data_IF_773989362401
#
_entry.id   IF_773989362401
#
_cell.length_a   1.000
_cell.length_b   1.000
_cell.length_c   1.000
_cell.angle_alpha   90.00
_cell.angle_beta   90.00
_cell.angle_gamma   90.00
#
_symmetry.space_group_name_H-M   'P 1'
#
loop_
_entity.id
_entity.type
_entity.pdbx_description
1 polymer ?
#
# COMPACT_ATOMS: atom_id res chain seq x y z
N UNK A 1 -22.71 -12.26 -12.18
CA UNK A 1 -23.39 -10.61 -11.92
C UNK A 1 -23.14 -9.27 -11.29
N UNK A 2 -23.90 -10.55 -10.06
CA UNK A 2 -23.78 -10.06 -8.69
C UNK A 2 -22.41 -9.83 -7.85
N UNK A 3 -21.56 -10.72 -7.78
CA UNK A 3 -20.28 -10.46 -6.91
C UNK A 3 -19.47 -9.43 -7.99
N UNK A 4 -19.35 -9.71 -9.29
CA UNK A 4 -18.79 -8.12 -10.11
C UNK A 4 -19.22 -6.91 -10.35
N UNK A 5 -20.26 -6.88 -9.78
CA UNK A 5 -21.17 -5.38 -9.41
C UNK A 5 -20.78 -5.41 -8.21
N UNK A 6 -20.52 -6.26 -6.51
CA UNK A 6 -19.86 -5.66 -5.56
C UNK A 6 -18.63 -5.34 -5.58
N UNK A 7 -17.83 -6.14 -6.32
CA UNK A 7 -16.32 -5.87 -6.38
C UNK A 7 -16.19 -4.80 -7.18
N UNK A 8 -16.33 -4.56 -7.68
CA UNK A 8 -16.55 -2.98 -9.06
C UNK A 8 -17.17 -1.92 -7.63
N UNK A 9 -18.14 -1.90 -6.93
CA UNK A 9 -18.62 -1.23 -5.62
C UNK A 9 -17.85 -0.68 -5.20
N UNK A 10 -17.59 -1.67 -4.17
CA UNK A 10 -16.34 -1.21 -3.33
C UNK A 10 -14.84 -0.94 -3.86
N UNK A 11 -14.65 -1.01 -4.73
CA UNK A 11 -13.38 -0.13 -5.56
C UNK A 11 -13.37 0.94 -5.84
N UNK A 12 -15.02 1.24 -6.18
CA UNK A 12 -15.75 3.20 -6.28
C UNK A 12 -15.53 4.01 -5.05
N UNK A 13 -16.13 2.90 -4.11
CA UNK A 13 -16.31 3.53 -2.65
C UNK A 13 -15.03 3.51 -2.15
N UNK A 14 -14.13 2.57 -2.11
CA UNK A 14 -12.65 3.13 -1.94
C UNK A 14 -11.71 3.87 -2.24
N UNK A 15 -11.85 4.48 -4.03
CA UNK A 15 -11.19 5.18 -4.40
C UNK A 15 -12.39 6.92 -3.96
N UNK A 16 -13.70 6.95 -3.95
CA UNK A 16 -13.59 7.75 -3.34
C UNK A 16 -13.63 8.29 -1.85
N UNK A 17 -13.49 7.61 -1.08
CA UNK A 17 -12.61 7.32 0.41
C UNK A 17 -10.94 8.59 0.36
N UNK A 18 -10.71 7.68 -0.20
CA UNK A 18 -9.17 8.45 -0.50
C UNK A 18 -8.99 9.72 -1.15
N UNK A 19 -10.26 9.72 -1.98
CA UNK A 19 -10.22 10.96 -2.64
C UNK A 19 -10.69 12.06 -1.29
N UNK A 20 -11.70 12.17 -0.51
CA UNK A 20 -12.17 12.41 0.40
C UNK A 20 -10.89 12.68 1.36
N UNK A 21 -10.20 11.48 1.81
CA UNK A 21 -8.98 11.84 2.85
C UNK A 21 -8.12 13.24 2.41
N UNK A 22 -8.01 12.75 0.80
CA UNK A 22 -6.82 13.58 0.49
C UNK A 22 -7.47 15.33 0.30
N UNK A 23 -8.77 15.19 -0.09
CA UNK A 23 -9.28 16.69 0.29
C UNK A 23 -9.49 17.41 1.64
N UNK A 24 -9.69 16.26 2.74
CA UNK A 24 -9.41 16.74 3.92
C UNK A 24 -7.83 17.57 4.33
N UNK A 25 -7.21 16.54 3.77
CA UNK A 25 -5.22 17.07 3.78
C UNK A 25 -5.19 18.09 3.23
N UNK A 26 -5.75 18.51 1.97
CA UNK A 26 -5.68 19.85 0.98
C UNK A 26 -5.86 21.03 1.96
N UNK A 27 -7.40 20.71 2.53
CA UNK A 27 -8.23 21.75 3.46
C UNK A 27 -7.45 22.03 4.81
N UNK A 28 -6.56 20.98 5.55
CA UNK A 28 -5.94 21.29 6.60
C UNK A 28 -4.35 21.81 5.92
N UNK A 29 -4.21 21.39 5.34
CA UNK A 29 -2.83 22.38 5.01
C UNK A 29 -3.04 24.12 4.42
N UNK A 30 -3.95 24.21 3.41
CA UNK A 30 -4.46 25.82 3.18
C UNK A 30 -5.18 26.29 4.45
N UNK A 31 -5.78 25.93 5.11
CA UNK A 31 -6.27 26.61 6.57
C UNK A 31 -5.43 26.53 7.40
N UNK A 32 -4.19 25.98 7.41
CA UNK A 32 -2.87 26.12 8.93
C UNK A 32 -2.12 27.05 8.33
N UNK A 33 -1.60 28.22 9.32
CA UNK A 33 -1.06 29.88 9.05
C UNK A 33 0.23 29.27 10.05
N UNK A 34 -0.19 28.35 10.58
CA UNK A 34 1.04 28.38 11.69
C UNK A 34 1.21 26.51 11.55
N UNK A 35 2.46 26.62 10.76
CA UNK A 35 3.10 25.33 10.65
C UNK A 35 4.55 25.17 10.84
N UNK A 36 5.02 24.40 11.28
CA UNK A 36 6.35 23.80 11.50
C UNK A 36 7.21 23.04 10.19
N UNK A 37 8.03 23.33 10.03
CA UNK A 37 9.00 22.74 8.62
C UNK A 37 9.69 21.85 9.54
N UNK A 38 9.70 20.45 9.38
CA UNK A 38 10.36 18.82 9.14
C UNK A 38 10.98 18.27 7.97
N UNK A 39 11.76 17.66 8.42
CA UNK A 39 12.50 17.12 7.32
C UNK A 39 11.24 15.53 7.39
N UNK A 40 11.34 14.49 6.03
CA UNK A 40 10.36 13.49 6.34
C UNK A 40 10.94 12.06 7.39
N UNK A 41 12.39 12.33 7.13
CA UNK A 41 13.53 11.54 8.29
C UNK A 41 13.06 11.36 9.43
N UNK A 42 12.78 12.94 9.89
CA UNK A 42 12.50 13.15 11.60
C UNK A 42 10.96 12.12 11.83
N UNK A 43 10.22 12.13 10.83
CA UNK A 43 9.05 11.75 11.43
C UNK A 43 8.87 9.97 10.72
N UNK A 44 9.97 9.73 10.31
CA UNK A 44 9.58 8.08 9.39
C UNK A 44 11.19 8.15 9.62
N UNK A 45 11.07 5.90 10.05
CA UNK A 45 11.99 5.09 9.21
C UNK A 45 12.19 4.85 8.20
N UNK A 46 12.69 4.57 6.98
CA UNK A 46 12.98 4.04 6.05
C UNK A 46 13.80 2.70 5.64
N UNK A 47 13.13 1.61 5.61
CA UNK A 47 13.53 0.04 4.82
C UNK A 47 13.26 0.29 3.52
N UNK A 48 14.54 -0.20 2.64
CA UNK A 48 14.40 -0.30 1.17
C UNK A 48 14.25 -2.11 1.29
N UNK A 49 13.85 -2.76 0.31
CA UNK A 49 13.38 -3.68 0.19
C UNK A 49 14.64 -4.74 -1.08
N UNK A 50 15.12 -5.56 -0.23
CA UNK A 50 16.46 -6.73 -0.38
C UNK A 50 15.75 -7.76 -0.79
N UNK A 51 14.95 -8.61 -0.26
CA UNK A 51 14.63 -9.81 -1.08
C UNK A 51 14.26 -10.54 -2.26
N UNK A 52 15.70 -11.08 -2.78
CA UNK A 52 15.54 -11.32 -4.27
C UNK A 52 16.33 -12.40 -4.83
N UNK A 53 14.91 -13.52 -4.16
CA UNK A 53 15.87 -14.82 -4.19
C UNK A 53 15.90 -15.10 -6.03
N UNK A 54 17.03 -16.21 -6.27
CA UNK A 54 17.58 -16.48 -7.83
C UNK A 54 15.91 -16.88 -8.44
N UNK A 55 15.94 -16.70 -9.66
CA UNK A 55 14.80 -17.69 -10.39
C UNK A 55 15.39 -18.91 -10.44
N UNK A 56 16.63 -19.45 -10.28
CA UNK A 56 16.58 -20.64 -10.84
C UNK A 56 16.52 -21.56 -9.39
N UNK A 57 16.11 -21.04 -8.31
CA UNK A 57 15.81 -22.48 -7.51
C UNK A 57 14.23 -22.04 -6.97
N UNK A 58 13.76 -22.65 -7.85
CA UNK A 58 11.93 -23.11 -7.85
C UNK A 58 11.34 -23.15 -6.35
N UNK A 59 12.14 -23.68 -5.83
CA UNK A 59 11.74 -24.22 -4.39
C UNK A 59 11.66 -23.17 -3.41
N UNK A 60 12.09 -21.99 -3.65
CA UNK A 60 11.70 -20.39 -2.83
C UNK A 60 10.91 -19.91 -3.23
N UNK A 61 10.02 -20.21 -4.13
CA UNK A 61 8.45 -19.48 -4.34
C UNK A 61 7.55 -19.97 -3.89
N UNK A 62 6.46 -19.41 -3.98
CA UNK A 62 5.15 -20.48 -3.82
C UNK A 62 4.52 -20.88 -2.11
N UNK A 63 5.42 -20.04 -1.56
CA UNK A 63 5.11 -20.42 0.18
C UNK A 63 4.26 -19.16 0.59
N UNK A 64 4.11 -19.37 1.77
CA UNK A 64 3.81 -18.19 3.27
C UNK A 64 3.71 -17.23 2.75
N UNK A 65 4.96 -16.62 2.70
CA UNK A 65 5.70 -15.44 2.98
C UNK A 65 5.24 -13.99 1.50
N UNK A 66 4.41 -13.55 2.00
CA UNK A 66 4.16 -12.29 0.90
C UNK A 66 5.32 -11.76 0.63
N UNK A 67 5.32 -11.55 -0.96
CA UNK A 67 6.38 -10.83 -1.21
C UNK A 67 6.40 -9.83 -2.17
N UNK A 68 6.56 -8.34 -1.93
CA UNK A 68 5.97 -7.39 -1.82
C UNK A 68 6.60 -6.65 -3.59
N UNK A 69 6.47 -6.48 -4.50
CA UNK A 69 7.03 -5.81 -5.38
C UNK A 69 6.54 -4.65 -6.30
N UNK A 70 7.13 -3.95 -7.24
CA UNK A 70 7.00 -2.51 -7.50
C UNK A 70 5.13 -2.81 -8.08
N UNK A 71 5.03 -4.00 -8.75
CA UNK A 71 3.87 -4.07 -9.78
C UNK A 71 2.30 -4.45 -8.81
N UNK A 72 2.71 -4.93 -7.28
CA UNK A 72 2.00 -5.31 -6.47
C UNK A 72 1.48 -3.72 -5.59
N UNK A 73 2.16 -2.60 -6.01
CA UNK A 73 1.41 -1.31 -5.57
C UNK A 73 0.24 -1.04 -6.15
N UNK A 74 -0.98 -0.72 -5.65
CA UNK A 74 -1.76 -0.42 -6.50
C UNK A 74 -2.89 0.86 -5.57
N UNK A 75 -1.88 2.05 -5.36
CA UNK A 75 -2.62 2.95 -4.58
C UNK A 75 -2.92 3.08 -3.44
N UNK A 76 -4.06 1.99 -2.68
CA UNK A 76 -4.74 1.48 -1.90
C UNK A 76 -3.95 0.43 -0.45
N UNK A 77 -4.85 -0.41 0.08
CA UNK A 77 -4.40 -1.20 0.74
C UNK A 77 -3.64 -2.37 0.07
N UNK A 78 -2.30 -2.55 0.41
CA UNK A 78 -1.92 -3.68 -0.29
C UNK A 78 -1.86 -5.14 0.66
N UNK A 79 -3.39 -5.90 0.50
CA UNK A 79 -3.29 -7.11 1.48
C UNK A 79 -2.93 -8.35 0.83
N UNK A 80 -2.73 -8.25 -0.15
CA UNK A 80 -1.49 -9.98 -0.82
C UNK A 80 -0.85 -9.32 -1.88
N UNK A 81 -0.15 -10.56 -2.11
CA UNK A 81 0.82 -10.11 -2.95
C UNK A 81 0.84 -11.03 -4.58
N UNK A 82 1.30 -10.74 -5.70
CA UNK A 82 0.68 -11.59 -6.78
C UNK A 82 2.06 -13.07 -6.71
N UNK A 83 3.24 -12.68 -6.14
CA UNK A 83 3.72 -13.55 -5.77
C UNK A 83 4.21 -14.23 -4.37
N UNK A 84 4.56 -15.01 -3.91
CA UNK A 84 5.43 -15.26 -2.68
C UNK A 84 6.36 -16.05 -2.30
N UNK A 85 6.55 -16.15 -1.43
CA UNK A 85 7.69 -16.92 -1.15
C UNK A 85 8.08 -17.91 -0.17
N UNK A 86 8.97 -19.03 -0.06
CA UNK A 86 8.76 -20.11 1.01
C UNK A 86 9.99 -19.46 1.74
N UNK A 87 9.74 -20.10 3.18
CA UNK A 87 10.67 -19.61 4.04
C UNK A 87 12.08 -19.58 3.95
N UNK A 88 12.49 -20.43 3.37
CA UNK A 88 13.86 -20.78 2.69
C UNK A 88 14.39 -19.30 1.56
N UNK A 89 13.08 -19.13 0.51
CA UNK A 89 13.36 -18.22 -0.39
C UNK A 89 13.36 -16.90 0.67
N UNK A 90 12.08 -16.25 1.22
CA UNK A 90 12.98 -15.18 2.15
C UNK A 90 14.07 -15.56 3.00
N UNK A 91 14.58 -16.37 3.34
CA UNK A 91 15.89 -16.60 4.26
C UNK A 91 17.23 -16.70 3.17
N UNK A 92 16.99 -16.74 2.18
CA UNK A 92 18.04 -16.53 0.79
C UNK A 92 18.60 -15.26 0.85
N UNK A 93 18.25 -14.02 1.35
CA UNK A 93 18.26 -12.78 1.47
C UNK A 93 19.39 -12.35 2.92
N UNK A 94 19.61 -13.78 3.81
CA UNK A 94 20.64 -13.54 5.12
C UNK A 94 19.93 -12.25 6.06
N UNK A 95 20.52 -11.69 6.22
CA UNK A 95 20.78 -10.09 7.42
C UNK A 95 19.03 -9.06 6.34
N UNK A 96 19.82 -9.34 5.16
CA UNK A 96 18.46 -8.40 4.67
C UNK A 96 17.01 -8.79 4.48
N UNK A 97 17.14 -10.24 5.24
CA UNK A 97 15.60 -10.94 5.21
C UNK A 97 14.95 -10.05 6.17
N UNK A 98 13.89 -8.94 5.96
CA UNK A 98 13.52 -8.44 6.77
C UNK A 98 11.81 -8.11 6.64
N UNK A 99 11.44 -7.97 7.00
CA UNK A 99 9.51 -7.95 6.73
C UNK A 99 9.24 -6.42 6.96
N UNK A 100 8.56 -6.10 5.79
CA UNK A 100 7.23 -4.74 6.21
C UNK A 100 6.55 -5.06 6.86
N UNK A 101 5.99 -4.16 8.21
CA UNK A 101 5.04 -4.37 8.77
C UNK A 101 4.01 -3.71 8.35
N UNK A 102 2.72 -4.16 8.96
CA UNK A 102 1.34 -3.39 8.70
C UNK A 102 1.41 -2.44 9.39
N UNK A 103 0.71 -1.28 8.33
CA UNK A 103 0.34 0.38 8.53
C UNK A 103 1.51 1.50 8.37
N UNK A 104 2.21 0.60 7.03
CA UNK A 104 3.47 1.31 6.56
C UNK A 104 3.07 1.53 5.25
N UNK A 105 3.46 2.43 4.65
CA UNK A 105 3.73 2.97 3.39
C UNK A 105 4.98 2.30 2.64
N UNK A 106 4.28 1.33 1.56
CA UNK A 106 4.67 0.98 0.70
C UNK A 106 4.99 2.15 -0.69
N UNK A 107 6.24 3.02 -1.97
CA UNK A 107 6.67 3.54 -2.82
C UNK A 107 7.66 2.75 -3.16
N UNK A 108 7.32 2.84 -5.00
CA UNK A 108 7.79 1.92 -5.49
C UNK A 108 8.90 2.53 -6.32
N UNK A 109 10.17 2.09 -6.38
CA UNK A 109 11.49 2.81 -6.61
C UNK A 109 12.11 2.60 -7.74
N UNK A 110 11.92 1.55 -8.47
CA UNK A 110 11.85 1.67 -10.03
C UNK A 110 11.05 1.04 -10.91
N UNK A 111 11.05 1.40 -12.48
CA UNK A 111 9.63 0.61 -13.29
C UNK A 111 8.60 2.11 -13.06
N UNK A 112 7.60 1.90 -12.59
CA UNK A 112 6.51 2.84 -12.23
C UNK A 112 7.13 3.79 -11.27
N UNK A 113 7.43 4.77 -10.75
CA UNK A 113 8.40 5.03 -9.86
C UNK A 113 7.16 6.34 -9.21
N UNK A 114 7.62 5.78 -7.80
CA UNK A 114 6.29 6.91 -7.22
C UNK A 114 4.99 6.24 -7.27
N UNK A 115 4.72 4.76 -7.43
CA UNK A 115 3.27 4.52 -7.12
C UNK A 115 3.23 4.61 -5.77
N UNK A 116 2.70 4.46 -4.68
CA UNK A 116 2.57 4.36 -3.17
C UNK A 116 1.34 3.11 -2.91
N UNK A 117 1.61 2.74 -1.57
CA UNK A 117 0.12 1.73 -1.25
C UNK A 117 0.24 1.42 0.32
N UNK A 118 -0.53 1.37 1.25
CA UNK A 118 -0.73 0.81 2.91
C UNK A 118 -0.66 -0.59 2.77
N UNK A 119 0.78 -1.36 3.13
CA UNK A 119 1.39 -2.71 3.91
C UNK A 119 0.18 -2.97 5.16
N UNK A 120 -1.11 -3.66 4.50
CA UNK A 120 -1.86 -4.28 5.29
C UNK A 120 -1.24 -5.57 6.50
N UNK A 121 -0.22 -6.41 5.68
CA UNK A 121 0.59 -7.55 6.37
C UNK A 121 1.61 -7.55 6.41
N UNK A 122 1.96 -7.86 7.78
CA UNK A 122 4.01 -8.49 7.53
C UNK A 122 4.05 -8.76 6.01
N UNK A 123 5.08 -8.25 5.19
CA UNK A 123 5.56 -8.70 3.97
C UNK A 123 7.05 -8.11 3.63
N UNK A 124 8.06 -9.19 3.14
CA UNK A 124 8.69 -8.59 2.71
C UNK A 124 9.16 -7.74 1.10
N UNK A 125 9.83 -7.29 0.79
CA UNK A 125 9.89 -6.06 -0.30
C UNK A 125 11.06 -6.63 -1.14
N UNK A 126 10.65 -6.63 -2.66
CA UNK A 126 12.00 -6.73 -3.64
C UNK A 126 12.83 -5.39 -3.21
N UNK A 127 13.80 -4.99 -4.02
CA UNK A 127 14.67 -4.40 -4.28
C UNK A 127 14.06 -2.87 -5.10
N UNK A 128 12.80 -3.10 -5.92
CA UNK A 128 12.15 -1.93 -6.33
C UNK A 128 10.98 -1.68 -5.37
N UNK A 129 11.01 -1.61 -4.32
CA UNK A 129 9.97 -1.11 -3.18
C UNK A 129 11.19 -0.77 -1.55
N UNK A 130 10.43 0.65 -1.57
CA UNK A 130 11.06 1.69 -0.20
C UNK A 130 9.45 1.27 0.30
N UNK A 131 10.12 0.77 2.12
CA UNK A 131 9.01 1.00 3.07
C UNK A 131 9.14 2.39 3.79
N UNK A 132 8.23 3.18 4.47
CA UNK A 132 8.53 4.11 4.78
C UNK A 132 7.24 4.01 6.41
N UNK A 133 8.01 3.73 7.49
CA UNK A 133 7.60 3.83 8.48
C UNK A 133 6.94 4.96 9.53
N UNK A 134 5.68 5.51 9.62
CA UNK A 134 5.97 6.75 10.46
C UNK A 134 5.91 6.35 11.96
N UNK A 135 6.68 7.13 12.21
CA UNK A 135 7.03 6.87 13.81
C UNK A 135 6.70 6.58 14.74
N UNK A 136 5.02 7.57 14.63
CA UNK A 136 3.97 7.60 15.22
C UNK A 136 2.90 6.60 14.51
N UNK A 137 2.17 5.72 14.67
CA UNK A 137 1.59 4.71 14.23
C UNK A 137 -0.19 5.81 13.65
N UNK A 138 -0.47 6.84 14.39
CA UNK A 138 -1.41 8.16 14.50
C UNK A 138 -1.16 8.49 12.40
N UNK A 139 0.46 8.77 12.65
CA UNK A 139 0.11 9.97 11.34
C UNK A 139 0.40 8.92 10.61
N UNK A 140 0.04 7.99 10.19
CA UNK A 140 -0.12 7.21 9.05
C UNK A 140 -1.02 7.80 7.48
N UNK A 141 -2.25 8.64 8.12
CA UNK A 141 -3.28 8.81 6.86
C UNK A 141 -2.27 10.34 6.53
N UNK A 142 -1.57 11.05 7.75
CA UNK A 142 -1.20 12.52 7.16
C UNK A 142 0.23 12.21 6.08
N UNK A 143 1.17 11.34 6.66
CA UNK A 143 2.36 11.09 5.69
C UNK A 143 2.03 10.56 4.47
N UNK A 144 0.97 9.56 4.51
CA UNK A 144 0.29 9.03 3.44
C UNK A 144 -0.09 10.13 2.17
N UNK A 145 -1.01 10.84 2.88
CA UNK A 145 -1.66 12.42 1.93
C UNK A 145 -0.34 13.54 1.66
N UNK A 146 0.80 13.32 2.29
CA UNK A 146 1.52 13.83 2.13
C UNK A 146 3.00 13.14 1.10
N UNK A 147 2.89 11.66 0.99
CA UNK A 147 3.74 11.51 0.09
C UNK A 147 2.72 11.38 -1.22
N UNK A 148 1.28 11.45 -1.36
CA UNK A 148 0.82 11.72 -2.36
C UNK A 148 0.79 12.43 -3.11
N UNK A 149 0.36 13.84 -2.31
CA UNK A 149 0.71 15.38 -2.45
C UNK A 149 1.84 15.27 -3.58
N UNK A 150 3.21 14.59 -3.10
CA UNK A 150 4.02 14.97 -4.08
C UNK A 150 4.66 13.57 -4.83
N UNK A 151 3.50 13.17 -4.91
CA UNK A 151 3.50 12.02 -5.89
C UNK A 151 4.37 12.41 -7.45
N UNK A 152 3.75 13.29 -7.92
CA UNK A 152 4.18 13.34 -9.51
C UNK A 152 5.04 13.94 -9.38
N UNK A 153 5.92 14.16 -8.27
CA UNK A 153 7.47 14.86 -8.67
C UNK A 153 8.52 13.86 -8.41
N UNK A 154 7.97 12.51 -7.82
CA UNK A 154 9.16 11.20 -7.86
C UNK A 154 9.59 11.30 -9.04
N UNK A 155 8.91 10.59 -10.41
CA UNK A 155 9.76 10.67 -11.19
C UNK A 155 10.67 11.20 -11.65
N UNK A 156 10.80 12.72 -11.09
CA UNK A 156 11.87 13.93 -11.56
C UNK A 156 12.94 14.24 -10.98
N UNK A 157 12.75 13.20 -9.64
CA UNK A 157 13.69 13.46 -8.68
C UNK A 157 14.29 11.85 -8.77
N UNK A 158 13.79 11.16 -9.14
CA UNK A 158 14.78 9.95 -9.45
C UNK A 158 16.02 9.83 -10.24
N UNK A 159 16.83 9.36 -10.07
CA UNK A 159 18.39 9.12 -10.83
C UNK A 159 18.64 8.08 -11.23
N UNK A 160 19.89 8.15 -12.40
CA UNK A 160 20.16 6.96 -13.34
C UNK A 160 20.02 7.23 -14.36
N UNK A 161 21.28 6.85 -15.02
CA UNK A 161 21.57 6.96 -16.67
C UNK A 161 20.78 5.88 -17.60
N UNK A 162 20.76 4.79 -17.13
CA UNK A 162 20.07 3.50 -17.75
C UNK A 162 18.53 3.34 -17.21
N UNK A 163 18.81 3.05 -16.11
CA UNK A 163 17.38 3.13 -15.04
C UNK A 163 17.26 4.01 -14.16
N UNK A 164 16.38 4.80 -14.23
CA UNK A 164 16.27 6.17 -12.99
C UNK A 164 15.69 4.78 -11.92
N UNK A 165 15.92 5.59 -10.81
CA UNK A 165 15.51 4.93 -9.03
C UNK A 165 15.54 5.76 -8.15
N UNK A 166 14.41 5.82 -7.36
CA UNK A 166 14.18 6.83 -6.24
C UNK A 166 14.66 6.53 -5.04
N UNK A 167 15.44 6.82 -4.58
CA UNK A 167 16.23 6.45 -3.26
C UNK A 167 15.59 7.02 -2.20
N UNK A 168 16.43 6.54 -0.74
CA UNK A 168 15.60 6.50 0.28
C UNK A 168 16.70 8.34 0.66
N UNK A 169 17.90 8.51 0.33
CA UNK A 169 18.62 9.84 0.07
C UNK A 169 17.59 11.14 -0.21
N UNK A 170 16.67 10.66 -1.03
CA UNK A 170 16.07 11.98 -2.25
C UNK A 170 14.17 12.00 -1.08
N UNK A 171 13.96 11.13 -0.46
CA UNK A 171 13.25 11.04 0.51
C UNK A 171 13.26 11.85 1.82
N UNK A 172 14.07 11.20 2.41
CA UNK A 172 14.79 11.79 3.94
C UNK A 172 14.54 13.28 4.22
N UNK A 173 15.07 14.33 2.89
CA UNK A 173 14.92 15.66 3.41
C UNK A 173 14.05 16.17 2.58
N UNK A 174 13.02 15.52 2.17
CA UNK A 174 11.85 16.22 1.91
C UNK A 174 11.11 17.06 3.44
N UNK A 175 10.51 18.86 2.60
CA UNK A 175 10.08 19.54 4.05
C UNK A 175 8.28 18.76 4.15
N UNK A 176 8.40 18.69 4.98
CA UNK A 176 7.00 18.54 5.61
C UNK A 176 6.06 19.57 6.26
N UNK A 177 5.30 20.32 6.79
CA UNK A 177 4.55 21.33 7.25
C UNK A 177 3.91 20.32 7.80
N UNK A 178 4.15 20.58 8.92
CA UNK A 178 2.99 19.92 10.42
C UNK A 178 2.45 21.24 10.49
N UNK A 179 0.87 20.87 10.78
CA UNK A 179 0.66 21.99 11.49
C UNK A 179 -0.17 21.78 13.18
N UNK A 180 -0.25 22.61 13.86
CA UNK A 180 -0.75 22.77 15.18
C UNK A 180 -0.98 21.79 15.84
N UNK A 181 -0.98 21.01 16.85
CA UNK A 181 -1.16 19.49 17.57
C UNK A 181 -2.56 19.17 17.04
N UNK A 182 -3.41 20.25 17.50
CA UNK A 182 -4.49 19.94 17.95
C UNK A 182 -5.35 19.36 15.68
N UNK A 183 -5.32 20.58 15.30
CA UNK A 183 -5.68 20.44 14.09
C UNK A 183 -5.25 18.94 13.12
N UNK A 184 -4.15 18.60 13.45
CA UNK A 184 -3.16 17.05 13.07
C UNK A 184 -3.65 16.09 13.88
N UNK A 185 -3.85 16.26 15.43
CA UNK A 185 -5.13 15.23 15.54
C UNK A 185 -6.30 14.97 15.37
N UNK A 186 -6.73 16.21 15.22
CA UNK A 186 -8.36 15.78 14.36
C UNK A 186 -8.50 15.20 13.29
N UNK A 187 -7.58 15.67 11.97
CA UNK A 187 -7.01 15.28 10.61
C UNK A 187 -6.56 13.74 11.14
N UNK A 188 -5.53 13.23 11.60
CA UNK A 188 -5.28 11.93 12.26
C UNK A 188 -6.49 10.77 12.72
N UNK A 189 -7.46 11.49 13.64
CA UNK A 189 -9.04 10.62 13.76
C UNK A 189 -9.59 10.79 12.70
N UNK A 190 -10.20 11.34 11.83
CA UNK A 190 -10.66 11.34 10.50
C UNK A 190 -10.16 10.11 9.86
N UNK A 191 -8.99 11.01 9.27
CA UNK A 191 -7.94 10.03 8.36
C UNK A 191 -8.04 8.28 8.62
N UNK A 192 -7.50 7.97 10.05
CA UNK A 192 -7.33 6.69 10.81
C UNK A 192 -9.01 5.98 10.54
N UNK A 193 -9.66 6.54 10.46
CA UNK A 193 -10.71 5.75 10.60
C UNK A 193 -11.61 5.97 9.16
N UNK A 194 -11.51 6.67 8.19
CA UNK A 194 -11.40 6.11 6.33
C UNK A 194 -10.44 5.32 6.26
N UNK A 195 -9.16 5.32 6.40
CA UNK A 195 -7.98 3.98 6.51
C UNK A 195 -8.69 2.95 6.43
N UNK A 196 -8.88 2.95 7.84
CA UNK A 196 -9.69 1.43 8.39
C UNK A 196 -11.01 1.04 7.71
N UNK A 197 -11.57 1.76 7.46
CA UNK A 197 -12.77 1.37 6.27
C UNK A 197 -12.28 1.07 5.16
N UNK A 198 -11.61 1.70 4.53
CA UNK A 198 -10.80 0.96 2.96
C UNK A 198 -10.60 0.02 3.29
N UNK A 199 -9.39 -0.48 4.47
CA UNK A 199 -9.09 -1.98 4.77
C UNK A 199 -9.76 -2.41 4.91
N UNK A 200 -11.00 -2.57 5.37
CA UNK A 200 -12.16 -3.79 5.58
C UNK A 200 -12.77 -3.92 4.51
N UNK A 201 -12.90 -2.83 3.62
CA UNK A 201 -13.52 -3.11 2.34
C UNK A 201 -12.31 -3.52 1.46
N UNK A 202 -11.68 -3.83 1.44
CA UNK A 202 -10.65 -4.04 0.73
C UNK A 202 -10.13 -5.70 1.01
N UNK A 203 -10.22 -6.11 2.12
CA UNK A 203 -10.10 -7.60 2.84
C UNK A 203 -11.42 -8.39 2.41
N UNK A 204 -12.88 -7.54 2.75
CA UNK A 204 -14.28 -8.05 2.16
C UNK A 204 -13.96 -7.99 0.69
N UNK A 205 -13.25 -7.44 0.15
CA UNK A 205 -13.56 -7.18 -1.60
C UNK A 205 -12.76 -9.40 -1.88
N UNK A 206 -11.40 -9.28 -0.96
CA UNK A 206 -10.76 -10.52 -1.51
C UNK A 206 -11.54 -11.73 -1.24
N UNK A 207 -12.28 -11.54 -0.41
CA UNK A 207 -13.41 -12.87 0.56
C UNK A 207 -14.74 -12.78 -0.96
N UNK A 208 -15.42 -12.05 -1.37
CA UNK A 208 -15.70 -11.88 -2.22
C UNK A 208 -15.66 -12.34 -3.25
N UNK A 209 -14.58 -12.16 -3.80
CA UNK A 209 -13.55 -12.47 -4.80
C UNK A 209 -13.48 -14.23 -5.34
N UNK A 210 -12.70 -14.47 -4.06
CA UNK A 210 -12.85 -16.03 -3.47
C UNK A 210 -14.12 -16.97 -3.78
N UNK A 211 -15.07 -16.20 -2.81
CA UNK A 211 -16.49 -16.86 -2.99
C UNK A 211 -16.96 -17.16 -4.50
N UNK A 212 -16.74 -15.73 -5.36
CA UNK A 212 -17.61 -16.17 -6.64
C UNK A 212 -16.42 -16.70 -7.53
N UNK A 213 -15.17 -17.15 -7.27
CA UNK A 213 -14.04 -17.88 -7.74
C UNK A 213 -14.43 -19.54 -7.46
N UNK A 214 -14.93 -19.71 -6.26
CA UNK A 214 -15.35 -21.26 -5.93
C UNK A 214 -17.06 -21.37 -6.35
N UNK A 215 -17.54 -20.58 -6.43
CA UNK A 215 -19.00 -21.14 -6.75
C UNK A 215 -19.24 -20.91 -8.22
N UNK A 216 -18.52 -19.97 -8.94
CA UNK A 216 -18.78 -19.91 -10.24
C UNK A 216 -18.54 -21.15 -11.41
N UNK A 217 -17.74 -21.61 -10.73
CA UNK A 217 -17.59 -23.51 -11.90
C UNK A 217 -18.81 -24.11 -11.55
N UNK A 218 -18.79 -24.39 -10.22
CA UNK A 218 -20.04 -25.01 -10.02
C UNK A 218 -21.50 -24.64 -10.50
N UNK A 219 -21.81 -23.51 -10.46
CA UNK A 219 -23.07 -23.48 -11.21
C UNK A 219 -23.06 -23.23 -12.71
N UNK A 220 -21.65 -23.07 -13.12
CA UNK A 220 -21.62 -23.83 -14.81
C UNK A 220 -21.66 -24.67 -15.24
N UNK A 221 -21.18 -25.73 -14.56
CA UNK A 221 -21.22 -26.96 -14.36
C UNK A 221 -22.69 -27.59 -14.25
N UNK A 222 -23.93 -27.32 -13.71
CA UNK A 222 -24.98 -27.39 -13.36
C UNK A 222 -25.16 -28.36 -11.74
N UNK A 223 -23.78 -28.39 -11.59
CA UNK A 223 -23.57 -28.45 -9.58
C UNK A 223 -24.59 -27.95 -8.69
N UNK A 224 -24.24 -26.69 -8.71
CA UNK A 224 -25.92 -25.47 -7.95
C UNK A 224 -26.76 -25.68 -8.92
N UNK A 225 -27.96 -26.11 -8.21
CA UNK A 225 -29.15 -26.04 -9.17
C UNK A 225 -29.41 -24.50 -8.58
N UNK A 226 -29.83 -23.79 -9.45
CA UNK A 226 -30.52 -21.83 -8.78
C UNK A 226 -31.79 -22.13 -9.62
N UNK A 227 -32.67 -22.99 -9.84
CA UNK A 227 -33.65 -22.77 -10.28
C UNK A 227 -35.03 -22.69 -9.30
N UNK A 228 -34.43 -22.44 -8.04
CA UNK A 228 -35.39 -22.28 -6.98
C UNK A 228 -35.31 -21.35 -5.70
N UNK A 229 -33.71 -20.39 -6.18
CA UNK A 229 -33.77 -19.48 -5.93
C UNK A 229 -34.07 -18.18 -6.38
N UNK A 230 -35.20 -17.78 -5.48
CA UNK A 230 -36.34 -16.72 -5.57
C UNK A 230 -34.94 -15.53 -5.53
N UNK A 231 -34.54 -14.54 -6.45
CA UNK A 231 -33.88 -13.73 -6.52
C UNK A 231 -34.94 -12.33 -6.38
#
# INVERSE_FOLDING_TARGET
MVAQCATKCFVTINNNLLEQLFSLYNNLMSTSQDVQEVTLSSLCHFQEGYVNPSQSHPEYFDGDVKWLRAVDINESFIIDTSRTLTQVGFESAKKSALLFKPNTIAISKSGTIGRLGIVADYMCGNRAVINISPNTSEHLAFIYCFLKSKQQEFPDMAVGSVQRNLYVSLLEPLIVLIPSEKKLSDFNSTGTALLNTIQNNCVENIKLSSIRDSLLPKLMSGEIDVSTVNV
#
